data_IF_075752302424
#
_entry.id   IF_075752302424
#
_cell.length_a   1.000
_cell.length_b   1.000
_cell.length_c   1.000
_cell.angle_alpha   90.00
_cell.angle_beta   90.00
_cell.angle_gamma   90.00
#
_symmetry.space_group_name_H-M   'P 1'
#
loop_
_entity.id
_entity.type
_entity.pdbx_description
1 polymer ?
#
# COMPACT_ATOMS: atom_id res chain seq x y z
N UNK A 1 -26.17 18.94 -7.57
CA UNK A 1 -24.98 19.24 -5.91
C UNK A 1 -24.09 18.11 -6.19
N UNK A 2 -22.65 18.39 -6.53
CA UNK A 2 -22.05 17.32 -6.84
C UNK A 2 -21.10 17.08 -5.29
N UNK A 3 -21.62 16.17 -4.88
CA UNK A 3 -20.68 15.49 -3.86
C UNK A 3 -19.36 15.48 -3.77
N UNK A 4 -18.33 16.52 -3.64
CA UNK A 4 -16.97 17.01 -3.30
C UNK A 4 -16.99 15.90 -2.34
N UNK A 5 -17.28 15.11 -1.85
CA UNK A 5 -16.22 14.08 -0.57
C UNK A 5 -14.88 14.45 -0.78
N UNK A 6 -14.18 14.54 -0.15
CA UNK A 6 -12.77 13.76 -0.19
C UNK A 6 -12.48 12.38 -0.19
N UNK A 7 -12.52 12.10 -1.47
CA UNK A 7 -11.80 10.72 -1.87
C UNK A 7 -11.14 9.99 -0.68
N UNK A 8 -11.19 9.90 0.23
CA UNK A 8 -10.07 9.26 0.89
C UNK A 8 -10.19 8.12 0.03
N UNK A 9 -8.85 8.29 -0.86
CA UNK A 9 -7.78 7.75 -1.36
C UNK A 9 -7.17 6.09 -0.84
N UNK A 10 -7.87 5.48 -1.95
CA UNK A 10 -7.78 3.88 -1.29
C UNK A 10 -6.07 3.82 -1.16
N UNK A 11 -5.57 3.22 -0.23
CA UNK A 11 -4.56 4.27 0.37
C UNK A 11 -3.80 2.68 -0.71
N UNK A 12 -2.52 3.06 -2.07
CA UNK A 12 -2.19 2.36 -2.84
C UNK A 12 -0.95 1.44 -1.81
N UNK A 13 -0.59 0.50 -2.35
CA UNK A 13 0.68 -0.22 -2.42
C UNK A 13 2.25 0.28 -2.12
N UNK A 14 2.38 1.42 -2.50
CA UNK A 14 3.30 2.74 -2.67
C UNK A 14 3.26 2.98 -1.00
N UNK A 15 1.66 3.79 -1.31
CA UNK A 15 1.62 4.45 0.37
C UNK A 15 2.01 3.44 1.31
N UNK A 16 1.66 2.16 1.60
CA UNK A 16 2.19 0.94 2.11
C UNK A 16 3.68 0.94 2.68
N UNK A 17 4.06 0.88 1.78
CA UNK A 17 5.88 1.15 1.06
C UNK A 17 5.99 2.12 1.58
N UNK A 18 5.67 3.13 1.69
CA UNK A 18 6.24 4.52 2.11
C UNK A 18 5.96 4.43 3.44
N UNK A 19 4.99 4.19 3.81
CA UNK A 19 4.95 4.32 5.54
C UNK A 19 5.52 3.08 6.24
N UNK A 20 5.77 2.24 5.80
CA UNK A 20 6.76 0.86 6.07
C UNK A 20 7.95 1.61 6.29
N UNK A 21 8.09 2.32 5.33
CA UNK A 21 9.95 2.47 5.09
C UNK A 21 10.79 1.48 4.17
N UNK A 22 9.88 0.79 3.28
CA UNK A 22 10.34 -0.39 2.53
C UNK A 22 9.99 -0.33 1.07
N UNK A 23 10.51 -1.05 0.49
CA UNK A 23 10.04 -0.94 -1.41
C UNK A 23 8.69 -1.90 -1.96
N UNK A 24 8.17 -0.70 -2.47
CA UNK A 24 6.59 -1.57 -3.34
C UNK A 24 7.43 -3.34 -4.08
N UNK A 25 8.38 -3.85 -3.90
CA UNK A 25 8.51 -5.19 -4.60
C UNK A 25 8.39 -5.77 -3.47
N UNK A 26 8.99 -4.95 -2.06
CA UNK A 26 9.03 -6.15 -1.26
C UNK A 26 7.74 -6.07 -0.56
N UNK A 27 6.56 -5.30 -0.66
CA UNK A 27 5.44 -5.58 0.03
C UNK A 27 4.61 -5.98 -0.59
N UNK A 28 4.99 -6.19 -2.29
CA UNK A 28 4.38 -7.23 -3.49
C UNK A 28 4.95 -8.17 -3.01
N UNK A 29 6.32 -9.05 -2.13
CA UNK A 29 6.87 -10.49 -2.49
C UNK A 29 5.66 -10.41 -0.61
N UNK A 30 5.82 -9.55 0.10
CA UNK A 30 4.79 -9.95 1.27
C UNK A 30 3.36 -10.74 1.01
N UNK A 31 2.68 -9.57 0.22
CA UNK A 31 1.30 -9.83 -0.20
C UNK A 31 1.10 -11.18 -0.68
N UNK A 32 2.49 -11.72 -1.70
CA UNK A 32 2.40 -12.71 -2.43
C UNK A 32 3.16 -14.70 -1.59
N UNK A 33 4.02 -14.00 -0.59
CA UNK A 33 4.21 -14.76 0.23
C UNK A 33 4.26 -14.50 1.58
N UNK A 34 4.14 -14.22 1.94
CA UNK A 34 4.57 -13.50 3.53
C UNK A 34 5.58 -14.64 4.29
N UNK A 35 5.38 -16.11 4.03
CA UNK A 35 6.38 -16.40 4.96
C UNK A 35 8.31 -16.46 4.38
N UNK A 36 8.29 -15.65 3.31
CA UNK A 36 9.60 -15.56 2.92
C UNK A 36 10.33 -14.22 3.39
N UNK A 37 9.41 -13.45 4.41
CA UNK A 37 10.23 -12.14 4.77
C UNK A 37 9.88 -12.22 6.68
N UNK A 38 11.49 -11.80 6.76
CA UNK A 38 12.25 -12.08 8.12
C UNK A 38 11.71 -11.14 9.04
#
# INVERSE_FOLDING_TARGET
>A
MTLNSPKTRRPTIYDVAKQAGVSPSLVSLVLQNPARVS
#
